data_IF_838856288267
#
_entry.id   IF_838856288267
#
_cell.length_a   1.000
_cell.length_b   1.000
_cell.length_c   1.000
_cell.angle_alpha   90.00
_cell.angle_beta   90.00
_cell.angle_gamma   90.00
#
_symmetry.space_group_name_H-M   'P 1'
#
loop_
_entity.id
_entity.type
_entity.pdbx_description
1 polymer ?
#
# COMPACT_ATOMS: atom_id res chain seq x y z
N UNK A 1 22.88 10.26 44.70
CA UNK A 1 22.04 10.27 43.73
C UNK A 1 21.97 9.68 42.47
N UNK A 2 22.47 8.14 42.18
CA UNK A 2 23.03 7.61 41.03
C UNK A 2 21.76 6.54 40.89
N UNK A 3 20.45 6.87 41.55
CA UNK A 3 19.29 5.70 41.55
C UNK A 3 18.44 6.28 41.42
N UNK A 4 17.66 7.33 41.08
CA UNK A 4 16.85 7.60 39.88
C UNK A 4 16.80 7.80 38.40
N UNK A 5 17.98 8.10 38.04
CA UNK A 5 18.09 8.36 36.38
C UNK A 5 18.08 7.33 35.44
N UNK A 6 18.38 6.35 36.16
CA UNK A 6 18.31 4.88 35.29
C UNK A 6 16.72 4.15 35.68
N UNK A 7 15.93 4.32 36.43
CA UNK A 7 14.61 3.62 36.57
C UNK A 7 13.71 4.43 35.26
N UNK A 8 14.01 5.50 34.43
CA UNK A 8 13.85 6.63 33.55
C UNK A 8 14.06 6.46 32.52
N UNK A 9 15.08 5.17 32.04
CA UNK A 9 15.67 4.95 30.95
C UNK A 9 14.78 3.60 30.25
N UNK A 10 14.65 3.22 31.32
CA UNK A 10 13.54 1.65 30.70
C UNK A 10 12.12 1.59 31.04
N UNK A 11 11.71 3.10 30.93
CA UNK A 11 10.08 3.67 30.99
C UNK A 11 10.09 4.08 29.38
N UNK A 12 11.48 4.49 29.07
CA UNK A 12 11.70 5.12 27.76
C UNK A 12 11.56 4.80 26.32
N UNK A 13 11.66 3.21 26.46
CA UNK A 13 11.36 2.33 25.44
C UNK A 13 9.94 2.05 24.70
N UNK A 14 9.00 2.39 25.02
CA UNK A 14 7.68 2.12 25.17
C UNK A 14 7.15 3.57 24.29
N UNK A 15 7.87 4.72 23.81
CA UNK A 15 6.29 5.38 23.32
C UNK A 15 7.85 6.15 22.27
N UNK A 16 8.28 5.74 20.76
CA UNK A 16 8.26 6.13 19.67
C UNK A 16 7.53 5.62 18.94
N UNK A 17 6.53 6.37 18.57
CA UNK A 17 6.02 6.66 17.04
C UNK A 17 6.96 8.06 17.09
N UNK A 18 7.02 8.22 16.02
CA UNK A 18 7.51 9.65 15.53
C UNK A 18 7.07 10.94 15.17
N UNK A 19 6.83 11.23 16.50
CA UNK A 19 6.35 12.58 16.55
C UNK A 19 7.04 13.97 15.91
N UNK A 20 6.39 14.23 14.58
CA UNK A 20 6.99 15.34 14.24
C UNK A 20 7.54 16.52 14.78
N UNK A 21 8.62 16.97 14.17
CA UNK A 21 9.41 17.85 15.08
C UNK A 21 8.72 19.09 15.38
N UNK A 22 8.11 19.63 16.49
CA UNK A 22 6.84 21.07 16.66
C UNK A 22 8.25 22.15 16.62
N UNK A 23 9.20 21.89 17.00
CA UNK A 23 10.09 23.38 16.96
C UNK A 23 11.07 23.72 15.94
N UNK A 24 11.13 22.63 15.02
CA UNK A 24 11.77 22.91 13.60
C UNK A 24 10.28 23.37 12.92
N UNK A 25 9.24 23.55 13.08
CA UNK A 25 7.56 24.15 12.46
C UNK A 25 7.53 25.69 13.30
N UNK A 26 8.25 25.67 14.41
CA UNK A 26 8.49 27.12 15.07
C UNK A 26 9.34 27.95 14.33
N UNK A 27 10.66 27.35 14.21
CA UNK A 27 11.64 28.24 13.64
C UNK A 27 11.54 28.66 12.45
N UNK A 28 10.48 28.47 11.46
CA UNK A 28 10.28 29.13 10.13
C UNK A 28 9.37 30.16 10.74
N UNK A 29 9.47 31.33 11.25
CA UNK A 29 9.03 32.85 10.70
C UNK A 29 8.73 33.28 9.81
N UNK A 30 7.48 33.46 9.60
CA UNK A 30 7.69 34.26 7.96
C UNK A 30 8.31 36.23 8.47
N UNK A 31 9.15 36.12 7.66
CA UNK A 31 9.88 37.65 8.13
C UNK A 31 8.35 38.59 7.48
N UNK A 32 8.06 39.13 9.00
CA UNK A 32 7.22 39.97 9.22
C UNK A 32 7.76 41.33 8.51
N UNK A 33 6.77 42.34 7.90
CA UNK A 33 7.32 43.59 6.92
C UNK A 33 7.75 44.64 7.87
N UNK A 34 7.80 44.76 9.31
CA UNK A 34 7.93 45.56 9.90
C UNK A 34 9.83 45.39 10.40
N UNK A 35 10.20 44.20 9.88
CA UNK A 35 12.03 44.28 9.59
C UNK A 35 12.83 45.04 8.66
N UNK A 36 12.32 45.39 7.90
CA UNK A 36 12.39 46.16 7.18
C UNK A 36 11.73 47.95 7.01
N UNK A 37 12.05 48.18 8.16
CA UNK A 37 11.12 49.36 8.02
C UNK A 37 12.16 50.22 8.90
N UNK A 38 12.89 49.67 10.24
CA UNK A 38 14.07 50.06 10.72
C UNK A 38 15.13 50.77 10.21
N UNK A 39 14.88 50.91 9.00
CA UNK A 39 16.89 51.62 8.34
C UNK A 39 16.44 52.65 7.30
N UNK A 40 14.74 53.57 7.83
CA UNK A 40 14.69 54.54 6.93
C UNK A 40 13.74 55.43 8.02
N UNK A 41 14.21 55.88 9.19
CA UNK A 41 13.36 56.85 9.72
C UNK A 41 14.24 57.63 10.99
N UNK A 42 14.61 58.75 9.97
CA UNK A 42 14.96 60.20 10.55
C UNK A 42 14.29 60.78 9.56
N UNK A 43 13.58 61.27 10.12
CA UNK A 43 12.30 62.56 9.88
C UNK A 43 11.22 62.65 11.27
N UNK A 44 11.00 63.76 11.78
CA UNK A 44 10.84 63.97 13.10
C UNK A 44 9.12 64.14 12.96
N UNK A 45 8.31 63.10 13.40
CA UNK A 45 6.98 62.69 13.44
C UNK A 45 6.05 63.72 14.60
N UNK A 46 5.41 64.47 14.23
CA UNK A 46 4.47 65.10 15.31
C UNK A 46 3.56 64.73 15.65
N UNK A 47 2.93 64.09 16.65
CA UNK A 47 1.84 63.36 17.76
C UNK A 47 0.15 63.57 16.88
N UNK A 48 -0.33 62.79 16.52
CA UNK A 48 -1.66 62.78 15.63
C UNK A 48 -2.44 64.00 16.16
N UNK A 49 -2.33 64.31 17.80
CA UNK A 49 -3.34 65.48 18.53
C UNK A 49 -2.83 66.53 17.86
N UNK A 50 -1.70 66.53 17.70
CA UNK A 50 -1.65 68.15 17.24
C UNK A 50 -2.15 68.29 15.46
N UNK A 51 -2.34 67.67 14.80
CA UNK A 51 -2.86 68.02 13.79
C UNK A 51 -4.18 68.18 13.37
N UNK A 52 -4.92 66.92 14.88
CA UNK A 52 -6.81 67.43 14.59
C UNK A 52 -7.00 68.74 14.94
N UNK A 53 -6.00 69.53 15.75
CA UNK A 53 -6.46 70.71 16.42
C UNK A 53 -6.06 71.84 15.38
N UNK A 54 -5.78 71.64 14.08
CA UNK A 54 -5.72 72.96 13.19
C UNK A 54 -7.10 73.12 12.43
N UNK A 55 -7.09 74.67 12.50
CA UNK A 55 -8.48 75.63 12.03
C UNK A 55 -8.44 74.81 10.48
N UNK A 56 -7.78 74.94 9.73
CA UNK A 56 -7.52 73.87 8.34
C UNK A 56 -6.96 72.60 8.07
N UNK A 57 -7.00 71.97 7.69
CA UNK A 57 -5.95 70.73 7.15
C UNK A 57 -5.68 70.63 5.68
N UNK A 58 -4.36 70.65 6.10
CA UNK A 58 -3.44 70.18 4.28
C UNK A 58 -4.01 69.04 3.86
N UNK A 59 -4.02 68.63 2.39
CA UNK A 59 -3.21 66.91 2.09
C UNK A 59 -2.32 66.62 2.35
N UNK A 60 -1.71 66.66 2.96
CA UNK A 60 -0.55 66.25 3.48
C UNK A 60 -0.82 65.76 5.22
N UNK A 61 -1.34 66.80 5.64
CA UNK A 61 -1.95 66.56 7.04
C UNK A 61 -2.92 65.23 7.02
N UNK A 62 -3.90 65.30 6.05
CA UNK A 62 -4.73 64.14 5.94
C UNK A 62 -3.93 62.73 5.59
N UNK A 63 -2.96 62.43 4.92
CA UNK A 63 -2.18 61.88 4.46
C UNK A 63 -1.40 60.87 5.61
N UNK A 64 -1.25 61.63 6.71
CA UNK A 64 -0.84 60.84 8.05
C UNK A 64 -1.62 60.59 8.95
N UNK A 65 -2.75 60.89 8.64
CA UNK A 65 -3.85 60.58 9.96
C UNK A 65 -4.87 59.72 9.14
N UNK A 66 -4.89 59.59 7.48
CA UNK A 66 -5.47 58.57 7.10
C UNK A 66 -5.23 56.92 7.60
N UNK A 67 -5.67 55.92 7.83
CA UNK A 67 -5.13 54.72 7.92
C UNK A 67 -5.04 53.81 6.93
N UNK A 68 -3.31 54.21 6.98
CA UNK A 68 -2.29 53.63 5.93
C UNK A 68 -2.44 52.58 6.04
N UNK A 69 -3.60 51.68 5.20
CA UNK A 69 -2.96 49.95 5.65
C UNK A 69 -2.52 49.83 4.14
N UNK A 70 -2.76 50.99 3.30
CA UNK A 70 -1.76 50.66 2.14
C UNK A 70 -0.42 51.63 2.12
N UNK A 71 0.24 51.19 2.84
CA UNK A 71 1.92 51.44 2.45
C UNK A 71 2.30 51.88 1.45
N UNK A 72 3.25 52.52 1.29
CA UNK A 72 3.91 52.79 -0.09
C UNK A 72 4.20 51.13 -0.19
N UNK A 73 3.59 50.28 -1.56
CA UNK A 73 3.49 49.47 -2.39
C UNK A 73 5.01 50.33 -3.76
N UNK A 74 6.06 50.53 -3.69
CA UNK A 74 6.91 50.33 -4.68
C UNK A 74 7.75 49.33 -4.95
N UNK A 75 6.29 48.19 -5.21
CA UNK A 75 6.51 46.89 -4.81
C UNK A 75 6.87 46.89 -6.37
N UNK A 76 8.32 46.22 -7.18
CA UNK A 76 8.57 46.08 -8.98
C UNK A 76 7.66 44.90 -8.89
N UNK A 77 6.57 45.73 -10.16
CA UNK A 77 5.76 44.94 -10.87
C UNK A 77 6.03 43.39 -10.99
N UNK A 78 7.28 43.87 -11.75
CA UNK A 78 7.88 42.38 -11.66
C UNK A 78 7.81 41.15 -11.04
N UNK A 79 7.71 41.49 -9.53
CA UNK A 79 7.60 40.66 -7.75
C UNK A 79 6.47 40.24 -7.98
N UNK A 80 5.72 41.01 -8.36
CA UNK A 80 3.82 40.84 -8.62
C UNK A 80 3.29 39.72 -9.37
N UNK A 81 3.81 40.20 -10.86
CA UNK A 81 3.03 39.54 -11.99
C UNK A 81 3.95 38.79 -12.59
N UNK A 82 4.21 37.02 -13.10
CA UNK A 82 4.76 36.65 -13.33
C UNK A 82 4.26 36.85 -15.26
N UNK A 83 5.21 37.51 -16.05
CA UNK A 83 4.97 38.04 -17.08
C UNK A 83 4.45 37.13 -18.41
N UNK A 84 3.35 36.90 -18.90
CA UNK A 84 2.57 35.93 -20.00
C UNK A 84 2.69 36.05 -21.22
N UNK A 85 3.24 35.67 -21.73
CA UNK A 85 3.37 36.04 -23.56
C UNK A 85 2.39 35.33 -24.10
N UNK A 86 1.71 35.61 -25.24
CA UNK A 86 0.66 34.61 -26.36
C UNK A 86 1.87 33.74 -27.20
N UNK A 87 1.83 32.77 -26.71
CA UNK A 87 2.64 31.61 -27.37
C UNK A 87 1.51 30.82 -28.09
N UNK A 88 2.33 29.99 -29.31
CA UNK A 88 2.17 28.67 -29.94
C UNK A 88 2.09 27.69 -28.57
N UNK A 89 0.98 27.12 -28.30
CA UNK A 89 0.93 25.31 -28.04
C UNK A 89 1.36 24.45 -28.42
N UNK A 90 2.31 23.94 -28.90
CA UNK A 90 3.02 23.48 -29.44
C UNK A 90 2.77 21.51 -29.16
N UNK A 91 2.37 20.87 -29.66
CA UNK A 91 1.88 19.35 -28.94
C UNK A 91 3.15 18.64 -30.24
N UNK A 92 3.89 17.26 -29.82
CA UNK A 92 4.22 16.67 -30.03
C UNK A 92 4.54 15.07 -29.59
N UNK A 93 4.50 13.97 -30.40
CA UNK A 93 4.57 13.04 -30.26
C UNK A 93 5.78 12.33 -30.66
N UNK A 94 6.94 11.38 -29.67
CA UNK A 94 8.03 10.62 -29.91
C UNK A 94 7.98 9.45 -29.58
N UNK A 95 8.99 8.54 -29.56
CA UNK A 95 8.90 7.15 -29.48
C UNK A 95 7.89 6.25 -29.97
N UNK A 96 7.08 6.17 -31.03
CA UNK A 96 6.15 5.11 -31.46
C UNK A 96 6.72 4.31 -32.22
N UNK A 97 6.37 3.03 -31.65
CA UNK A 97 6.41 1.85 -31.96
C UNK A 97 6.38 1.33 -33.74
N UNK A 98 7.62 0.84 -34.54
CA UNK A 98 6.81 0.66 -35.87
C UNK A 98 5.72 -0.36 -35.91
N UNK A 99 5.81 -1.44 -35.04
CA UNK A 99 4.87 -2.44 -34.98
C UNK A 99 4.78 -2.92 -33.50
N UNK A 100 3.44 -2.99 -33.17
CA UNK A 100 2.59 -3.72 -32.08
C UNK A 100 2.00 -5.13 -32.69
N UNK A 101 2.01 -6.42 -31.96
CA UNK A 101 1.28 -6.98 -31.74
C UNK A 101 0.00 -6.70 -30.94
N UNK A 102 -1.58 -7.52 -31.75
CA UNK A 102 -2.73 -7.12 -30.61
C UNK A 102 -2.58 -7.74 -29.25
N UNK A 103 -3.16 -7.08 -28.07
CA UNK A 103 -3.30 -7.26 -26.99
C UNK A 103 -2.08 -6.81 -26.03
N UNK A 104 -0.74 -6.32 -27.24
CA UNK A 104 0.43 -6.04 -26.80
C UNK A 104 0.44 -3.89 -25.98
N UNK A 105 0.95 -3.89 -25.35
CA UNK A 105 1.29 -3.06 -24.66
C UNK A 105 2.27 -1.53 -25.46
N UNK A 106 1.93 -0.76 -25.89
CA UNK A 106 3.27 0.42 -26.09
C UNK A 106 2.72 1.81 -25.77
N UNK A 107 4.16 2.59 -25.67
CA UNK A 107 3.71 3.70 -25.18
C UNK A 107 4.39 4.92 -26.16
N UNK A 108 3.74 6.16 -26.29
CA UNK A 108 4.01 7.47 -26.63
C UNK A 108 4.75 8.46 -25.72
N UNK A 109 5.94 8.47 -26.04
CA UNK A 109 6.15 10.09 -25.36
C UNK A 109 5.52 11.27 -25.98
N UNK A 110 4.78 12.15 -25.03
CA UNK A 110 4.11 13.30 -25.38
C UNK A 110 4.63 14.83 -24.61
N UNK A 111 4.74 15.19 -25.61
CA UNK A 111 5.33 16.87 -25.07
C UNK A 111 4.11 17.83 -25.56
N UNK A 112 3.87 18.87 -24.81
CA UNK A 112 3.09 19.59 -24.76
C UNK A 112 4.11 21.07 -24.33
N UNK A 113 4.37 21.63 -25.12
CA UNK A 113 5.63 22.70 -25.03
C UNK A 113 4.61 24.18 -25.21
N UNK A 114 4.79 24.81 -24.28
CA UNK A 114 4.43 26.21 -24.09
C UNK A 114 4.73 27.67 -24.42
N UNK A 115 6.33 27.11 -24.42
CA UNK A 115 7.19 27.73 -25.12
C UNK A 115 7.49 29.09 -23.83
N UNK A 116 7.27 28.79 -22.89
CA UNK A 116 7.29 29.73 -21.68
C UNK A 116 7.36 29.12 -20.51
N UNK A 117 8.07 29.16 -19.58
CA UNK A 117 8.42 29.20 -17.98
C UNK A 117 6.79 29.20 -16.96
N UNK A 118 5.99 28.92 -17.50
CA UNK A 118 4.56 29.05 -16.63
C UNK A 118 3.89 28.30 -16.02
N UNK A 119 3.11 28.11 -15.21
CA UNK A 119 2.57 26.83 -14.62
C UNK A 119 1.78 26.73 -14.91
N UNK A 120 0.73 25.69 -15.36
CA UNK A 120 -0.23 25.39 -15.67
C UNK A 120 -0.92 24.05 -15.55
N UNK A 121 -1.74 23.65 -15.16
CA UNK A 121 -3.00 22.42 -14.95
C UNK A 121 -3.42 22.31 -16.77
N UNK A 122 -2.86 20.92 -16.62
CA UNK A 122 -2.99 20.82 -18.06
C UNK A 122 -4.05 18.95 -18.37
N UNK A 123 -5.43 19.13 -19.06
CA UNK A 123 -6.54 18.71 -19.10
C UNK A 123 -6.55 17.87 -20.33
N UNK A 124 -5.95 16.41 -20.36
CA UNK A 124 -5.31 15.15 -21.28
C UNK A 124 -6.65 14.75 -21.77
N UNK A 125 -7.20 14.91 -22.63
CA UNK A 125 -8.26 14.23 -23.46
C UNK A 125 -8.06 13.51 -24.96
N UNK A 126 -8.51 12.09 -25.19
CA UNK A 126 -7.96 11.02 -26.22
C UNK A 126 -9.33 10.47 -27.04
N UNK A 127 -9.17 11.03 -28.37
CA UNK A 127 -10.21 10.42 -29.30
C UNK A 127 -9.55 9.21 -29.94
N UNK A 128 -10.35 7.86 -29.50
CA UNK A 128 -9.69 7.10 -29.62
C UNK A 128 -10.83 6.12 -30.38
N UNK A 129 -10.64 4.58 -31.14
CA UNK A 129 -11.76 3.53 -31.23
C UNK A 129 -12.03 2.64 -29.62
N UNK A 130 -12.81 2.06 -30.12
CA UNK A 130 -13.00 1.25 -28.70
C UNK A 130 -12.01 0.29 -28.45
N UNK A 131 -11.59 -0.24 -29.48
CA UNK A 131 -10.31 -1.14 -29.53
C UNK A 131 -9.45 -0.36 -29.01
N UNK A 132 -8.72 0.51 -28.81
CA UNK A 132 -7.89 0.95 -28.32
C UNK A 132 -7.73 1.24 -26.88
N UNK A 133 -7.28 0.62 -25.75
CA UNK A 133 -6.95 1.15 -24.34
C UNK A 133 -6.47 1.86 -23.94
N UNK A 134 -6.85 3.57 -23.34
CA UNK A 134 -5.67 4.15 -22.96
C UNK A 134 -5.33 3.63 -21.18
N UNK A 135 -4.27 3.56 -20.83
CA UNK A 135 -4.09 2.30 -20.23
C UNK A 135 -4.04 3.03 -18.56
N UNK A 136 -3.32 4.62 -18.58
CA UNK A 136 -3.05 5.56 -17.56
C UNK A 136 -3.55 6.73 -17.97
N UNK A 137 -4.98 6.71 -18.36
CA UNK A 137 -5.79 7.44 -18.44
C UNK A 137 -6.44 7.96 -16.72
N UNK A 138 -6.12 9.59 -16.33
CA UNK A 138 -6.81 9.77 -15.49
C UNK A 138 -5.41 9.85 -14.32
N UNK A 139 -4.74 9.60 -14.89
CA UNK A 139 -3.35 8.65 -13.99
C UNK A 139 -2.09 9.37 -14.69
N UNK A 140 -1.94 10.99 -14.90
CA UNK A 140 -0.76 11.59 -15.93
C UNK A 140 0.27 12.04 -14.91
N UNK A 141 1.09 11.83 -14.72
CA UNK A 141 1.97 12.64 -14.01
C UNK A 141 2.83 13.84 -15.12
N UNK A 142 3.45 14.90 -15.07
CA UNK A 142 3.69 15.90 -15.93
C UNK A 142 5.11 16.29 -15.45
N UNK A 143 6.28 15.34 -16.20
CA UNK A 143 7.49 16.99 -15.87
C UNK A 143 7.68 17.86 -16.89
N UNK A 144 8.05 19.17 -16.16
CA UNK A 144 7.50 20.34 -16.38
C UNK A 144 9.48 20.50 -16.74
N UNK A 145 10.00 21.11 -17.79
CA UNK A 145 11.41 21.49 -18.11
C UNK A 145 11.50 23.02 -17.68
N UNK A 146 12.67 23.53 -17.51
CA UNK A 146 13.02 25.02 -17.72
C UNK A 146 12.01 25.92 -18.74
N UNK A 147 12.09 25.06 -20.19
CA UNK A 147 11.84 26.35 -20.83
C UNK A 147 10.39 25.84 -21.39
N UNK A 148 9.18 25.10 -20.53
CA UNK A 148 8.21 25.10 -20.74
C UNK A 148 7.18 24.00 -21.29
N UNK A 149 8.33 23.26 -21.57
CA UNK A 149 7.70 22.09 -22.24
C UNK A 149 7.12 21.16 -21.08
N UNK A 150 5.88 20.55 -21.25
CA UNK A 150 5.47 19.75 -20.36
C UNK A 150 5.62 18.43 -21.16
N UNK A 151 6.11 17.04 -20.56
CA UNK A 151 6.61 15.58 -20.80
C UNK A 151 5.72 15.10 -20.43
N UNK A 152 5.41 13.86 -21.01
CA UNK A 152 4.93 12.84 -20.34
C UNK A 152 4.75 11.25 -21.36
N UNK A 153 4.65 10.22 -20.55
CA UNK A 153 4.05 8.81 -21.18
C UNK A 153 2.71 8.54 -21.13
N UNK A 154 2.29 8.62 -22.63
CA UNK A 154 0.71 8.12 -22.95
C UNK A 154 1.24 6.34 -23.11
N UNK A 155 0.53 5.13 -22.29
CA UNK A 155 0.49 4.12 -22.52
C UNK A 155 -1.20 3.64 -23.33
N UNK A 156 -1.14 2.33 -24.14
CA UNK A 156 -2.46 1.60 -24.66
C UNK A 156 -1.88 0.59 -24.89
N UNK A 157 -2.80 0.08 -24.84
CA UNK A 157 -2.82 -1.36 -25.59
C UNK A 157 -4.60 -1.55 -26.31
N UNK A 158 -3.55 -2.32 -27.72
CA UNK A 158 -4.47 -2.27 -28.67
C UNK A 158 -5.43 -3.62 -29.10
N UNK A 159 -6.50 -3.63 -28.99
CA UNK A 159 -7.31 -4.97 -28.66
C UNK A 159 -7.46 -5.49 -30.07
N UNK A 160 -7.65 -4.90 -30.80
CA UNK A 160 -7.89 -5.17 -32.18
C UNK A 160 -7.21 -4.77 -33.50
N UNK A 161 -6.94 -5.25 -34.28
CA UNK A 161 -5.97 -4.71 -35.40
C UNK A 161 -6.54 -3.54 -36.50
N UNK A 162 -8.04 -3.18 -35.68
CA UNK A 162 -8.53 -1.84 -36.64
C UNK A 162 -8.21 -0.81 -35.45
N UNK A 163 -7.89 -0.94 -34.28
CA UNK A 163 -7.42 0.67 -33.41
C UNK A 163 -6.91 1.19 -34.15
N UNK A 164 -7.06 2.81 -33.33
CA UNK A 164 -7.00 4.10 -34.03
C UNK A 164 -6.98 4.86 -33.08
N UNK A 165 -6.36 5.55 -33.12
CA UNK A 165 -6.09 7.13 -31.99
C UNK A 165 -6.34 8.43 -33.14
N UNK A 166 -7.32 8.96 -32.81
CA UNK A 166 -7.93 9.87 -34.16
C UNK A 166 -7.36 11.28 -33.75
N UNK A 167 -7.05 11.68 -32.30
CA UNK A 167 -6.61 12.75 -32.00
C UNK A 167 -6.44 12.90 -30.19
N UNK A 168 -5.43 13.83 -29.86
CA UNK A 168 -5.46 14.00 -28.39
C UNK A 168 -5.31 15.67 -28.55
N UNK A 169 -6.40 15.71 -27.30
CA UNK A 169 -6.41 17.28 -27.11
C UNK A 169 -5.93 17.61 -25.74
N UNK A 170 -5.70 19.10 -25.61
CA UNK A 170 -5.04 19.37 -24.36
C UNK A 170 -5.50 20.45 -23.76
N UNK A 171 -6.29 20.76 -23.23
CA UNK A 171 -6.77 22.21 -22.18
C UNK A 171 -6.27 22.53 -21.28
N UNK A 172 -5.20 23.14 -21.55
CA UNK A 172 -4.25 24.33 -20.27
C UNK A 172 -5.24 25.53 -19.93
N UNK A 173 -5.00 25.22 -18.38
CA UNK A 173 -5.83 25.86 -17.52
C UNK A 173 -4.32 26.48 -16.33
N UNK A 174 -4.87 28.12 -16.41
CA UNK A 174 -4.38 29.14 -15.36
C UNK A 174 -4.98 29.15 -13.87
N UNK A 175 -4.68 29.20 -12.62
CA UNK A 175 -5.35 29.10 -12.01
C UNK A 175 -6.83 28.83 -11.80
N UNK A 176 -7.25 27.85 -12.37
CA UNK A 176 -8.31 27.63 -12.56
C UNK A 176 -9.12 27.73 -14.13
N UNK A 177 -8.51 28.82 -14.70
CA UNK A 177 -9.33 29.81 -16.11
C UNK A 177 -8.55 29.07 -16.91
N UNK A 178 -8.96 28.83 -18.18
CA UNK A 178 -8.91 28.50 -19.73
C UNK A 178 -7.31 29.65 -19.94
N UNK A 179 -6.53 28.93 -20.38
CA UNK A 179 -5.17 29.72 -21.01
C UNK A 179 -5.14 29.05 -22.47
N UNK A 180 -4.83 27.60 -23.03
CA UNK A 180 -4.98 27.48 -23.75
C UNK A 180 -5.58 26.52 -24.26
N UNK A 181 -5.44 25.78 -25.87
CA UNK A 181 -5.88 24.46 -26.33
C UNK A 181 -5.15 24.39 -27.71
N UNK A 182 -4.64 23.05 -27.91
CA UNK A 182 -4.26 22.52 -28.52
C UNK A 182 -4.41 21.02 -28.93
N UNK A 183 -4.31 20.36 -30.17
CA UNK A 183 -4.65 18.75 -30.68
C UNK A 183 -3.68 18.60 -31.78
N UNK A 184 -3.72 17.16 -31.55
CA UNK A 184 -2.44 16.33 -32.22
C UNK A 184 -2.73 14.99 -33.27
N UNK A 185 -3.33 14.78 -34.08
CA UNK A 185 -3.58 13.54 -34.69
C UNK A 185 -2.06 12.20 -34.98
N UNK A 186 -1.57 11.99 -33.81
CA UNK A 186 -0.64 10.98 -33.87
C UNK A 186 -0.64 9.54 -34.70
N UNK A 187 0.22 9.14 -35.19
CA UNK A 187 0.50 8.14 -35.55
C UNK A 187 0.93 6.77 -34.83
N UNK A 188 -0.49 6.16 -34.99
CA UNK A 188 -0.01 4.70 -34.17
C UNK A 188 1.09 3.70 -34.92
N UNK A 189 1.67 2.75 -34.16
CA UNK A 189 2.17 1.31 -34.77
C UNK A 189 1.42 1.06 -35.84
N UNK A 190 1.86 -0.13 -36.61
CA UNK A 190 1.30 -1.01 -37.15
C UNK A 190 0.90 -2.07 -36.13
N UNK A 191 -0.25 -2.31 -36.09
CA UNK A 191 -0.67 -3.69 -35.27
C UNK A 191 -0.77 -5.05 -36.20
N UNK A 192 -0.01 -6.06 -35.83
CA UNK A 192 -0.03 -7.28 -36.08
C UNK A 192 -0.77 -8.36 -35.41
N UNK A 193 -1.46 -8.91 -35.89
CA UNK A 193 -2.88 -10.41 -35.52
C UNK A 193 -1.97 -11.17 -34.71
N UNK A 194 -2.59 -11.87 -33.84
CA UNK A 194 -2.14 -12.92 -33.18
C UNK A 194 -3.25 -14.11 -33.77
N UNK A 195 -3.12 -15.42 -34.15
CA UNK A 195 -4.26 -16.74 -33.71
C UNK A 195 -4.41 -16.47 -32.31
N UNK A 196 -5.83 -16.59 -32.30
CA UNK A 196 -6.42 -17.15 -31.47
C UNK A 196 -5.85 -18.65 -31.06
N UNK A 197 -5.70 -19.06 -29.80
CA UNK A 197 -5.42 -20.86 -29.16
C UNK A 197 -6.14 -20.97 -28.03
N UNK A 198 -6.64 -22.40 -27.54
CA UNK A 198 -7.14 -22.33 -26.37
C UNK A 198 -6.30 -21.95 -25.25
N UNK A 199 -6.78 -21.70 -23.88
CA UNK A 199 -5.92 -21.22 -23.29
C UNK A 199 -4.92 -20.35 -23.65
N UNK A 200 -5.22 -19.67 -24.91
CA UNK A 200 -4.33 -17.91 -24.52
C UNK A 200 -5.36 -17.06 -23.55
N UNK A 201 -4.19 -16.64 -23.06
CA UNK A 201 -4.44 -15.22 -21.63
C UNK A 201 -4.24 -13.95 -22.56
N UNK A 202 -4.46 -13.51 -23.28
CA UNK A 202 -4.60 -12.63 -24.23
C UNK A 202 -4.21 -11.19 -23.88
N UNK A 203 -2.63 -11.41 -23.41
CA UNK A 203 -1.74 -10.68 -23.07
C UNK A 203 -0.52 -10.99 -24.00
N UNK A 204 -0.38 -10.23 -24.22
CA UNK A 204 1.75 -9.98 -24.67
C UNK A 204 2.97 -9.61 -24.10
N UNK A 205 3.29 -9.93 -23.90
CA UNK A 205 4.88 -9.98 -22.85
C UNK A 205 5.79 -10.07 -23.40
N UNK A 206 7.07 -9.31 -22.36
CA UNK A 206 8.67 -10.17 -22.93
C UNK A 206 9.00 -11.18 -22.27
N UNK A 207 8.21 -11.36 -20.91
CA UNK A 207 8.33 -12.31 -20.20
C UNK A 207 7.06 -12.48 -19.26
N UNK A 208 6.89 -13.62 -19.14
CA UNK A 208 5.61 -14.00 -17.51
C UNK A 208 6.07 -14.99 -16.79
N UNK A 209 6.23 -14.86 -15.53
CA UNK A 209 6.75 -16.00 -14.89
C UNK A 209 5.32 -16.47 -14.07
N UNK A 210 5.00 -17.36 -13.49
CA UNK A 210 4.57 -17.94 -12.31
C UNK A 210 5.45 -18.51 -11.47
N UNK A 211 5.01 -17.31 -10.48
CA UNK A 211 6.38 -17.52 -9.18
C UNK A 211 5.58 -18.40 -7.68
N UNK A 212 4.29 -18.49 -7.81
CA UNK A 212 3.46 -19.51 -6.85
C UNK A 212 2.16 -19.65 -7.16
N UNK A 213 1.55 -20.94 -7.15
CA UNK A 213 0.03 -21.04 -7.17
C UNK A 213 -0.46 -22.07 -6.18
N UNK A 214 -1.65 -22.06 -5.73
CA UNK A 214 -2.18 -22.30 -4.69
C UNK A 214 -3.88 -23.01 -5.17
N UNK A 215 -4.62 -24.34 -5.05
CA UNK A 215 -5.80 -24.44 -5.27
C UNK A 215 -6.48 -25.07 -4.02
N UNK A 216 -7.50 -24.39 -4.09
CA UNK A 216 -8.44 -24.56 -2.76
C UNK A 216 -9.78 -24.83 -3.21
N UNK A 217 -10.90 -25.99 -3.01
CA UNK A 217 -11.67 -26.01 -2.63
C UNK A 217 -13.34 -24.79 -3.29
N UNK A 218 -13.99 -24.35 -3.91
CA UNK A 218 -14.59 -23.41 -3.85
C UNK A 218 -15.81 -23.32 -3.42
N UNK A 219 -16.67 -24.50 -3.78
CA UNK A 219 -18.33 -25.19 -3.76
C UNK A 219 -17.85 -27.05 -3.65
N UNK A 220 -18.79 -27.42 -4.07
CA UNK A 220 -18.70 -28.74 -3.75
C UNK A 220 -18.56 -29.59 -5.34
N UNK A 221 -18.63 -28.56 -6.30
CA UNK A 221 -18.69 -29.44 -8.08
C UNK A 221 -17.61 -27.43 -8.69
N UNK A 222 -16.45 -27.13 -7.91
CA UNK A 222 -15.31 -26.76 -8.30
C UNK A 222 -14.58 -26.44 -7.21
N UNK A 223 -13.36 -25.66 -8.04
CA UNK A 223 -12.32 -25.60 -7.27
C UNK A 223 -11.69 -24.24 -7.66
N UNK A 224 -11.48 -23.55 -6.87
CA UNK A 224 -10.36 -21.97 -7.09
C UNK A 224 -9.04 -22.29 -6.91
N UNK A 225 -8.34 -22.03 -8.11
CA UNK A 225 -6.52 -21.52 -8.39
C UNK A 225 -6.54 -20.15 -7.72
N UNK A 226 -5.20 -19.77 -7.04
CA UNK A 226 -5.19 -18.45 -7.08
C UNK A 226 -3.20 -18.53 -7.67
N UNK A 227 -3.20 -17.84 -8.61
CA UNK A 227 -1.67 -17.89 -9.28
C UNK A 227 -1.18 -16.51 -8.89
N UNK A 228 0.23 -16.53 -8.53
CA UNK A 228 1.42 -15.36 -8.51
C UNK A 228 1.70 -15.18 -9.43
N UNK A 229 1.42 -14.13 -10.57
CA UNK A 229 2.39 -13.97 -11.90
C UNK A 229 3.47 -12.47 -12.08
N UNK A 230 4.67 -12.56 -12.40
CA UNK A 230 5.14 -11.36 -12.85
C UNK A 230 5.15 -11.20 -13.92
N UNK A 231 5.13 -10.47 -14.83
CA UNK A 231 5.52 -10.34 -15.83
C UNK A 231 6.38 -9.05 -16.34
N UNK A 232 6.77 -8.50 -17.70
CA UNK A 232 7.52 -7.85 -18.14
C UNK A 232 6.89 -7.37 -19.62
N UNK A 233 7.07 -5.86 -19.76
CA UNK A 233 6.30 -4.83 -20.86
C UNK A 233 4.70 -5.52 -20.84
N UNK A 234 4.47 -5.58 -20.49
CA UNK A 234 2.67 -6.12 -20.35
C UNK A 234 1.88 -5.24 -19.55
N UNK A 235 0.41 -5.80 -19.40
CA UNK A 235 -0.60 -5.24 -18.51
C UNK A 235 -1.43 -6.24 -17.89
N UNK A 236 -0.89 -6.72 -16.86
CA UNK A 236 -1.77 -7.92 -15.67
C UNK A 236 -2.97 -8.13 -16.12
N UNK A 237 -3.44 -6.91 -15.67
CA UNK A 237 -5.61 -6.60 -15.72
C UNK A 237 -5.72 -7.07 -17.27
N UNK A 238 -5.38 -7.40 -18.55
CA UNK A 238 -5.88 -7.77 -19.78
C UNK A 238 -5.62 -9.21 -19.61
N UNK A 239 -5.05 -9.87 -18.73
CA UNK A 239 -4.78 -11.13 -18.57
C UNK A 239 -6.69 -11.87 -18.35
N UNK A 240 -6.64 -12.51 -19.62
CA UNK A 240 -8.38 -13.51 -19.49
C UNK A 240 -7.77 -15.06 -20.76
N UNK A 241 -8.56 -15.72 -20.16
CA UNK A 241 -8.72 -16.99 -20.54
C UNK A 241 -9.60 -17.35 -21.56
N UNK A 242 -10.07 -17.55 -22.67
CA UNK A 242 -11.75 -18.43 -23.18
C UNK A 242 -11.37 -19.58 -22.83
N UNK A 243 -11.80 -20.19 -22.29
CA UNK A 243 -12.41 -21.61 -21.49
C UNK A 243 -13.48 -22.31 -21.21
N UNK A 244 -14.32 -22.95 -21.77
CA UNK A 244 -15.37 -23.21 -21.05
C UNK A 244 -15.66 -23.85 -19.89
N UNK A 245 -14.19 -24.81 -19.42
CA UNK A 245 -14.39 -25.27 -18.12
C UNK A 245 -14.32 -24.01 -16.93
N UNK A 246 -13.89 -22.44 -17.15
CA UNK A 246 -13.54 -21.86 -16.81
C UNK A 246 -14.58 -21.03 -16.22
N UNK A 247 -15.05 -21.34 -14.77
CA UNK A 247 -16.69 -20.37 -14.50
C UNK A 247 -16.44 -19.22 -13.95
N UNK A 248 -15.19 -18.82 -13.23
CA UNK A 248 -15.10 -17.03 -13.27
C UNK A 248 -13.38 -17.18 -12.98
N UNK A 249 -13.11 -15.71 -13.47
CA UNK A 249 -11.41 -15.54 -13.60
C UNK A 249 -11.45 -14.03 -13.11
N UNK A 250 -10.36 -13.47 -12.93
CA UNK A 250 -9.66 -12.24 -13.18
C UNK A 250 -8.61 -11.80 -12.23
N UNK A 251 -8.23 -10.61 -12.68
CA UNK A 251 -7.12 -10.07 -11.69
C UNK A 251 -7.68 -9.32 -10.50
N UNK A 252 -6.62 -10.15 -9.20
CA UNK A 252 -7.57 -9.65 -7.76
C UNK A 252 -6.61 -8.49 -7.42
N UNK A 253 -5.54 -8.37 -8.12
CA UNK A 253 -4.86 -7.02 -7.70
C UNK A 253 -3.09 -6.93 -8.69
N UNK A 254 -2.56 -5.81 -8.78
CA UNK A 254 -1.50 -5.19 -9.62
C UNK A 254 -1.13 -4.63 -8.63
N UNK A 255 0.51 -4.92 -8.71
CA UNK A 255 1.15 -3.64 -8.40
C UNK A 255 2.50 -3.97 -9.33
N UNK A 256 3.31 -2.39 -9.27
CA UNK A 256 4.36 -2.21 -10.39
C UNK A 256 3.43 -1.48 -11.60
N UNK A 257 4.91 -0.60 -12.07
CA UNK A 257 4.45 -0.14 -13.56
C UNK A 257 4.44 -1.60 -14.83
N UNK A 258 4.12 -0.55 -16.31
CA UNK A 258 4.05 -1.98 -17.16
C UNK A 258 5.17 -2.56 -17.80
N UNK A 259 6.65 -2.14 -17.36
CA UNK A 259 7.85 -2.66 -17.56
C UNK A 259 7.97 -3.70 -16.58
N UNK A 260 7.68 -3.81 -15.23
CA UNK A 260 7.99 -5.10 -14.39
C UNK A 260 6.60 -5.07 -13.44
N UNK A 261 5.61 -5.84 -13.90
CA UNK A 261 4.05 -6.33 -12.92
C UNK A 261 4.31 -7.22 -12.19
N UNK A 262 3.49 -7.60 -11.54
CA UNK A 262 3.35 -8.31 -10.14
C UNK A 262 1.83 -8.14 -9.88
N UNK A 263 0.93 -9.76 -10.25
CA UNK A 263 -0.61 -9.55 -9.34
C UNK A 263 -0.60 -10.94 -9.51
N UNK A 264 -1.78 -11.22 -8.44
CA UNK A 264 -2.74 -12.39 -8.50
C UNK A 264 -4.03 -12.45 -9.41
N UNK A 265 -3.72 -13.51 -10.13
CA UNK A 265 -4.79 -13.90 -10.80
C UNK A 265 -5.35 -15.07 -9.80
N UNK A 266 -6.89 -14.99 -10.12
CA UNK A 266 -7.46 -16.11 -9.97
C UNK A 266 -8.36 -16.51 -10.97
N UNK A 267 -8.90 -17.97 -10.61
CA UNK A 267 -9.29 -18.73 -11.61
C UNK A 267 -10.54 -19.66 -10.84
N UNK A 268 -11.81 -19.88 -11.04
CA UNK A 268 -12.80 -20.68 -10.49
C UNK A 268 -12.84 -22.28 -11.37
N UNK A 269 -12.42 -22.87 -11.69
CA UNK A 269 -12.73 -23.96 -12.70
C UNK A 269 -14.04 -25.78 -11.89
N UNK A 270 -14.22 -26.36 -12.87
CA UNK A 270 -14.99 -27.44 -12.87
C UNK A 270 -13.71 -28.66 -12.06
N UNK A 271 -14.15 -29.37 -10.83
CA UNK A 271 -13.68 -30.12 -9.95
C UNK A 271 -12.78 -31.38 -11.08
N UNK A 272 -13.29 -31.75 -12.11
CA UNK A 272 -12.71 -32.95 -13.12
C UNK A 272 -11.42 -32.08 -13.25
N UNK A 273 -11.10 -31.00 -13.58
CA UNK A 273 -9.95 -30.71 -14.41
C UNK A 273 -8.96 -31.25 -12.97
N UNK A 274 -7.82 -31.65 -14.00
CA UNK A 274 -6.61 -32.46 -13.29
C UNK A 274 -5.25 -31.07 -13.17
N UNK A 275 -5.25 -30.43 -14.96
CA UNK A 275 -4.42 -29.42 -14.60
C UNK A 275 -4.71 -28.30 -15.30
N UNK A 276 -4.11 -26.95 -14.86
CA UNK A 276 -4.59 -25.63 -15.40
C UNK A 276 -3.94 -25.37 -16.60
N UNK A 277 -3.83 -25.12 -17.76
CA UNK A 277 -3.21 -24.59 -19.00
C UNK A 277 -3.63 -23.67 -19.48
N UNK A 278 -2.20 -22.51 -19.26
CA UNK A 278 -2.44 -21.63 -20.25
C UNK A 278 -1.43 -20.70 -20.83
N UNK A 279 -1.09 -20.29 -22.36
CA UNK A 279 -0.20 -19.70 -22.84
C UNK A 279 -0.35 -18.07 -22.41
N UNK A 280 1.00 -17.38 -22.89
CA UNK A 280 0.43 -16.01 -23.69
C UNK A 280 1.76 -15.87 -25.17
N UNK A 281 1.81 -14.54 -25.27
CA UNK A 281 2.68 -14.23 -26.40
C UNK A 281 3.83 -13.45 -26.28
N UNK A 282 5.06 -14.45 -26.19
CA UNK A 282 6.47 -13.69 -26.33
C UNK A 282 6.74 -12.65 -27.11
N UNK A 283 6.62 -11.37 -26.68
CA UNK A 283 7.33 -10.52 -27.68
C UNK A 283 8.66 -10.60 -28.55
N UNK A 284 9.49 -10.91 -27.82
CA UNK A 284 11.06 -11.16 -28.13
C UNK A 284 11.11 -12.52 -28.75
N UNK A 285 10.22 -13.93 -28.65
CA UNK A 285 10.71 -15.05 -28.85
C UNK A 285 9.65 -15.02 -30.23
N UNK A 286 8.56 -14.10 -30.52
CA UNK A 286 7.82 -14.21 -31.18
C UNK A 286 6.71 -15.72 -31.34
N UNK A 287 6.68 -16.31 -30.61
CA UNK A 287 5.96 -17.42 -29.88
C UNK A 287 4.95 -17.43 -28.63
N UNK A 288 4.31 -18.44 -28.73
CA UNK A 288 3.60 -18.96 -27.80
C UNK A 288 4.51 -19.59 -26.12
N UNK A 289 4.30 -19.49 -25.39
CA UNK A 289 4.85 -20.00 -23.96
C UNK A 289 3.79 -20.18 -23.27
N UNK A 290 3.76 -21.87 -23.42
CA UNK A 290 2.49 -22.13 -22.19
C UNK A 290 3.37 -22.75 -21.05
N UNK A 291 2.42 -22.79 -20.17
CA UNK A 291 2.36 -23.18 -18.39
C UNK A 291 1.25 -24.51 -18.42
N UNK A 292 1.67 -25.14 -17.59
CA UNK A 292 0.87 -26.08 -17.09
C UNK A 292 0.76 -26.44 -15.80
N UNK A 293 -0.36 -26.27 -14.95
CA UNK A 293 -0.35 -26.35 -13.33
C UNK A 293 -0.68 -27.17 -12.90
N UNK A 294 -0.52 -28.10 -11.95
CA UNK A 294 -1.06 -29.43 -11.33
C UNK A 294 -1.76 -28.87 -10.60
N UNK A 295 -3.18 -29.71 -10.67
CA UNK A 295 -4.27 -29.49 -9.62
C UNK A 295 -3.90 -30.32 -8.07
N UNK A 296 -3.22 -29.82 -7.20
CA UNK A 296 -3.32 -30.34 -6.04
C UNK A 296 -4.17 -29.64 -5.05
N UNK A 297 -5.15 -30.21 -4.38
CA UNK A 297 -6.22 -29.60 -3.62
C UNK A 297 -5.58 -29.43 -1.96
N UNK A 298 -5.18 -28.52 -1.28
CA UNK A 298 -4.71 -28.21 -0.34
C UNK A 298 -6.40 -28.36 0.29
N UNK A 299 -5.83 -29.01 1.29
CA UNK A 299 -7.38 -29.10 2.30
C UNK A 299 -6.79 -28.16 3.71
N UNK A 300 -7.61 -27.00 2.90
CA UNK A 300 -8.01 -25.83 3.93
C UNK A 300 -8.77 -26.46 5.24
N UNK A 301 -8.13 -27.29 5.99
CA UNK A 301 -9.48 -27.44 7.50
C UNK A 301 -9.73 -26.27 7.51
N UNK A 302 -11.17 -26.15 7.23
CA UNK A 302 -11.59 -24.59 8.17
C UNK A 302 -12.03 -24.50 9.13
N UNK A 303 -10.92 -25.11 9.99
CA UNK A 303 -10.77 -24.93 11.36
C UNK A 303 -9.82 -23.33 11.22
N UNK A 304 -11.04 -22.10 11.21
CA UNK A 304 -10.08 -20.90 11.72
C UNK A 304 -9.59 -20.77 12.72
N UNK A 305 -9.43 -22.23 13.58
CA UNK A 305 -9.11 -22.33 15.02
C UNK A 305 -7.48 -23.01 14.90
N UNK A 306 -7.12 -23.29 14.05
CA UNK A 306 -5.71 -23.53 14.27
C UNK A 306 -4.78 -22.62 14.80
N UNK A 307 -4.87 -21.27 15.06
CA UNK A 307 -3.92 -20.67 15.29
C UNK A 307 -4.56 -20.26 16.61
N UNK A 308 -5.53 -20.54 17.65
CA UNK A 308 -5.78 -20.35 18.42
C UNK A 308 -5.20 -21.36 19.97
N UNK A 309 -3.96 -21.91 19.44
CA UNK A 309 -3.23 -22.74 19.98
C UNK A 309 -2.64 -21.69 21.34
N UNK A 310 -2.46 -21.22 22.86
CA UNK A 310 -2.28 -20.30 23.61
C UNK A 310 -0.74 -20.82 23.99
N UNK A 311 0.05 -22.43 23.44
CA UNK A 311 0.98 -22.36 22.98
C UNK A 311 2.32 -21.47 22.14
N UNK A 312 1.19 -21.30 21.30
CA UNK A 312 1.65 -20.80 19.97
C UNK A 312 1.95 -19.08 20.17
N UNK A 313 2.04 -18.90 21.03
CA UNK A 313 2.23 -17.03 21.27
C UNK A 313 3.69 -17.23 20.44
N UNK A 314 3.70 -16.37 19.77
CA UNK A 314 4.77 -15.99 18.87
C UNK A 314 6.01 -15.59 19.83
N UNK A 315 5.62 -14.52 20.51
CA UNK A 315 6.32 -13.61 21.68
C UNK A 315 6.61 -14.56 22.91
N UNK A 316 6.50 -16.15 23.04
CA UNK A 316 6.65 -16.44 24.05
C UNK A 316 8.28 -16.94 24.29
N UNK A 317 8.80 -17.44 22.90
CA UNK A 317 10.45 -17.57 22.74
C UNK A 317 11.04 -15.70 23.32
N UNK A 318 10.24 -14.90 22.74
CA UNK A 318 10.75 -13.36 22.79
C UNK A 318 10.80 -13.44 24.87
N UNK A 319 9.72 -13.37 25.22
CA UNK A 319 9.47 -13.18 26.49
C UNK A 319 10.28 -13.75 27.60
N UNK A 320 10.47 -14.72 27.25
CA UNK A 320 11.14 -16.07 27.69
C UNK A 320 12.41 -15.77 27.81
N UNK A 321 13.43 -15.22 26.51
CA UNK A 321 14.78 -14.49 26.10
C UNK A 321 14.48 -13.42 27.31
N UNK A 322 13.70 -12.20 27.01
CA UNK A 322 14.32 -11.05 27.65
C UNK A 322 14.20 -11.60 29.16
N UNK A 323 13.68 -12.11 29.71
CA UNK A 323 13.63 -12.60 31.05
C UNK A 323 15.03 -12.73 31.26
N UNK A 324 15.44 -13.94 30.81
CA UNK A 324 16.64 -14.42 31.09
C UNK A 324 17.99 -13.43 30.89
N UNK A 325 17.89 -12.55 29.78
CA UNK A 325 18.81 -11.64 29.68
C UNK A 325 18.49 -10.44 30.81
N UNK A 326 17.33 -10.26 31.26
CA UNK A 326 17.26 -9.24 32.33
C UNK A 326 17.87 -9.82 33.53
N UNK A 327 17.74 -11.30 33.58
CA UNK A 327 18.21 -11.88 34.97
C UNK A 327 20.01 -12.11 34.91
N UNK A 328 20.27 -11.90 33.34
CA UNK A 328 21.86 -12.35 33.70
C UNK A 328 22.18 -10.34 33.34
N UNK A 329 21.69 -9.61 33.31
CA UNK A 329 21.68 -8.26 33.16
C UNK A 329 21.79 -7.63 34.70
N UNK A 330 20.80 -8.19 35.89
CA UNK A 330 21.09 -8.51 37.12
C UNK A 330 22.31 -8.72 38.13
N UNK A 331 22.35 -9.87 37.15
CA UNK A 331 23.71 -10.69 38.01
C UNK A 331 24.91 -9.88 37.54
N UNK A 332 25.08 -9.21 36.70
CA UNK A 332 26.50 -8.57 35.82
C UNK A 332 26.29 -7.36 36.54
N UNK A 333 25.10 -6.77 37.31
CA UNK A 333 24.64 -5.41 37.84
C UNK A 333 25.55 -5.75 39.53
N UNK A 334 25.18 -7.02 39.31
CA UNK A 334 25.77 -7.14 41.42
C UNK A 334 27.15 -7.39 42.09
N UNK A 335 27.50 -7.99 40.18
CA UNK A 335 29.14 -8.13 40.28
C UNK A 335 30.04 -6.77 40.65
N UNK A 336 29.75 -6.42 39.51
CA UNK A 336 29.75 -4.92 38.91
C UNK A 336 29.79 -3.78 40.66
N UNK A 337 28.87 -3.39 40.84
CA UNK A 337 28.27 -2.57 41.93
C UNK A 337 28.83 -3.11 43.19
N UNK A 338 28.78 -4.38 43.38
CA UNK A 338 29.06 -4.69 44.65
C UNK A 338 27.89 -4.31 45.48
N UNK A 339 26.81 -3.84 45.28
CA UNK A 339 25.34 -3.65 46.01
C UNK A 339 24.59 -5.20 45.70
N UNK A 340 23.67 -5.67 47.08
CA UNK A 340 22.75 -6.41 46.91
C UNK A 340 21.28 -6.20 46.39
N UNK A 341 21.28 -5.13 46.10
CA UNK A 341 19.92 -4.38 45.67
C UNK A 341 19.72 -5.21 44.08
N UNK A 342 20.72 -5.34 43.17
CA UNK A 342 20.08 -6.28 42.24
C UNK A 342 19.78 -7.58 42.31
N UNK A 343 20.48 -8.03 42.61
CA UNK A 343 20.71 -9.44 43.21
C UNK A 343 18.77 -10.23 43.76
N UNK A 344 18.35 -8.92 44.32
CA UNK A 344 16.91 -9.10 45.25
C UNK A 344 16.08 -9.39 44.25
N UNK A 345 16.10 -8.19 43.11
CA UNK A 345 15.58 -8.26 42.27
C UNK A 345 15.38 -9.28 41.14
N UNK A 346 16.60 -9.88 40.86
CA UNK A 346 16.55 -11.09 40.13
C UNK A 346 16.14 -12.21 40.74
N UNK A 347 16.04 -12.52 42.36
CA UNK A 347 15.27 -13.68 42.49
C UNK A 347 14.06 -12.97 42.79
N UNK A 348 13.20 -12.20 42.81
CA UNK A 348 11.91 -11.82 42.58
C UNK A 348 11.66 -11.76 41.11
N UNK A 349 12.25 -12.03 40.36
CA UNK A 349 12.00 -12.31 39.10
C UNK A 349 11.88 -13.45 38.40
N UNK A 350 12.85 -14.38 38.97
CA UNK A 350 12.76 -15.69 38.85
C UNK A 350 11.82 -16.35 39.62
N UNK A 351 11.53 -16.00 40.82
CA UNK A 351 10.43 -16.33 41.92
C UNK A 351 9.31 -16.48 40.64
N UNK A 352 9.37 -15.10 40.45
CA UNK A 352 7.70 -14.85 39.33
C UNK A 352 7.67 -15.63 38.38
N UNK A 353 8.43 -15.87 37.82
CA UNK A 353 8.72 -17.08 36.42
C UNK A 353 8.31 -18.19 37.13
N UNK A 354 8.77 -19.17 38.38
CA UNK A 354 8.24 -20.18 38.65
C UNK A 354 6.62 -20.10 39.23
N UNK A 355 6.50 -19.08 39.85
CA UNK A 355 5.20 -19.03 40.54
C UNK A 355 4.02 -19.14 39.22
N UNK A 356 4.48 -18.28 38.26
CA UNK A 356 3.63 -18.39 36.71
C UNK A 356 4.26 -19.95 35.86
N UNK A 357 4.94 -20.76 36.29
CA UNK A 357 5.15 -22.02 35.31
C UNK A 357 3.47 -22.89 35.98
N UNK A 358 2.65 -22.63 34.91
CA UNK A 358 1.42 -23.43 35.09
C UNK A 358 1.19 -25.01 35.20
N UNK A 359 0.66 -25.29 36.28
CA UNK A 359 1.06 -26.67 36.17
C UNK A 359 -0.36 -27.05 35.19
N UNK A 360 0.34 -27.57 33.63
CA UNK A 360 -0.24 -28.04 32.93
C UNK A 360 -0.63 -29.19 33.28
N UNK A 361 -2.38 -29.31 33.56
CA UNK A 361 -3.33 -30.79 33.81
C UNK A 361 -3.23 -31.34 32.74
N UNK A 362 -2.59 -32.28 32.88
CA UNK A 362 -2.62 -33.15 31.97
C UNK A 362 -3.65 -33.85 32.37
N UNK A 363 -4.83 -34.74 30.84
CA UNK A 363 -5.62 -35.86 30.86
C UNK A 363 -5.66 -37.28 30.39
N UNK A 364 -6.64 -37.64 30.65
CA UNK A 364 -6.81 -38.73 28.91
C UNK A 364 -8.45 -38.53 28.67
N UNK A 365 -8.34 -38.37 27.27
CA UNK A 365 -9.88 -38.24 26.75
C UNK A 365 -9.96 -39.59 26.14
N UNK A 366 -10.95 -40.21 26.80
CA UNK A 366 -11.30 -41.43 26.32
C UNK A 366 -12.02 -41.55 24.81
N UNK A 367 -11.75 -42.80 23.82
CA UNK A 367 -11.89 -42.85 22.68
C UNK A 367 -13.83 -42.66 22.78
N UNK A 368 -14.24 -42.22 21.85
CA UNK A 368 -15.65 -42.34 21.39
C UNK A 368 -16.39 -40.19 21.93
N UNK A 369 -14.97 -40.16 22.69
CA UNK A 369 -15.62 -38.65 23.38
C UNK A 369 -16.02 -37.10 22.13
N UNK A 370 -16.94 -36.95 22.14
CA UNK A 370 -17.24 -36.01 21.46
C UNK A 370 -17.03 -34.64 21.65
N UNK A 371 -16.21 -34.39 20.75
CA UNK A 371 -14.87 -33.05 21.24
C UNK A 371 -15.82 -31.64 19.82
N UNK A 372 -16.19 -30.88 21.03
CA UNK A 372 -17.08 -29.63 20.32
C UNK A 372 -16.47 -28.57 20.59
N UNK A 373 -17.35 -27.57 19.43
CA UNK A 373 -16.83 -26.07 19.23
C UNK A 373 -16.85 -25.40 20.25
N UNK A 374 -17.93 -25.80 21.12
CA UNK A 374 -18.37 -25.05 22.23
C UNK A 374 -18.94 -25.70 23.40
N UNK A 375 -18.69 -25.24 24.86
CA UNK A 375 -19.25 -25.95 26.10
C UNK A 375 -20.56 -25.68 26.48
N UNK A 376 -21.73 -27.09 24.92
CA UNK A 376 -23.17 -26.60 25.58
C UNK A 376 -23.49 -27.97 24.88
N UNK A 377 -24.34 -28.60 24.99
CA UNK A 377 -25.04 -30.08 24.74
C UNK A 377 -25.67 -30.24 22.99
N UNK A 378 -25.84 -28.81 22.42
CA UNK A 378 -26.14 -28.80 20.80
C UNK A 378 -25.21 -28.42 20.41
N UNK A 379 -23.78 -28.68 20.74
CA UNK A 379 -22.84 -27.68 19.77
C UNK A 379 -22.14 -28.47 18.78
N UNK A 380 -22.07 -28.14 17.75
CA UNK A 380 -21.14 -29.16 16.91
C UNK A 380 -20.14 -29.87 17.09
N UNK A 381 -19.95 -31.22 16.47
CA UNK A 381 -18.61 -32.01 17.06
C UNK A 381 -18.24 -32.23 15.48
N UNK A 382 -16.79 -32.16 16.01
CA UNK A 382 -15.88 -31.68 14.66
C UNK A 382 -14.65 -32.92 14.96
N UNK A 383 -14.81 -33.17 16.28
CA UNK A 383 -13.30 -34.29 16.61
C UNK A 383 -14.12 -35.16 17.16
N UNK A 384 -13.74 -37.00 17.00
CA UNK A 384 -14.12 -37.92 18.06
C UNK A 384 -12.85 -38.86 17.69
N UNK A 385 -11.67 -39.04 18.95
CA UNK A 385 -10.65 -39.84 19.10
C UNK A 385 -11.06 -41.36 18.64
N UNK A 386 -10.47 -41.70 18.20
CA UNK A 386 -10.34 -43.22 17.95
C UNK A 386 -9.61 -44.19 19.19
N UNK A 387 -8.87 -43.57 19.79
CA UNK A 387 -8.42 -44.07 21.01
C UNK A 387 -8.14 -43.52 21.93
N UNK A 388 -8.08 -43.89 23.24
CA UNK A 388 -7.82 -42.82 24.24
C UNK A 388 -6.71 -41.82 24.21
N UNK A 389 -6.82 -40.95 24.15
CA UNK A 389 -5.78 -39.72 23.59
C UNK A 389 -5.17 -38.83 25.11
N UNK A 390 -3.88 -38.65 24.97
CA UNK A 390 -2.87 -37.60 26.10
C UNK A 390 -3.97 -36.36 25.64
N UNK A 391 -3.98 -35.24 26.73
CA UNK A 391 -4.73 -34.07 26.17
C UNK A 391 -3.96 -32.82 27.04
N UNK A 392 -3.82 -31.63 26.73
CA UNK A 392 -3.71 -30.50 27.93
C UNK A 392 -5.09 -29.98 28.05
N UNK A 393 -4.80 -29.55 29.45
CA UNK A 393 -6.74 -29.38 29.51
C UNK A 393 -6.09 -27.75 30.19
N UNK A 394 -6.87 -26.47 29.34
CA UNK A 394 -6.56 -24.98 29.40
C UNK A 394 -7.95 -24.95 30.79
N UNK A 395 -8.85 -25.14 30.65
CA UNK A 395 -10.13 -24.58 31.07
C UNK A 395 -11.45 -25.03 31.22
N UNK A 396 -12.03 -24.92 32.70
CA UNK A 396 -13.27 -25.62 32.45
C UNK A 396 -14.78 -24.72 32.57
N UNK A 397 -15.01 -25.49 31.87
CA UNK A 397 -16.64 -24.54 32.04
C UNK A 397 -17.97 -25.51 32.62
N UNK A 398 -18.25 -25.74 33.76
CA UNK A 398 -19.41 -26.36 34.23
C UNK A 398 -18.84 -27.55 33.72
N UNK A 399 -19.68 -28.37 33.27
CA UNK A 399 -19.32 -30.16 32.78
C UNK A 399 -18.17 -30.33 31.48
N UNK A 400 -18.29 -29.24 31.34
CA UNK A 400 -16.93 -29.30 29.41
C UNK A 400 -15.51 -28.64 30.18
N UNK A 401 -14.57 -29.61 29.29
CA UNK A 401 -12.99 -28.93 29.51
C UNK A 401 -12.64 -28.84 28.50
N UNK A 402 -11.62 -27.25 28.36
CA UNK A 402 -11.07 -27.34 27.37
C UNK A 402 -10.06 -27.99 26.72
N UNK A 403 -9.71 -28.83 25.94
CA UNK A 403 -8.47 -29.81 25.99
C UNK A 403 -7.59 -29.67 24.61
N UNK A 404 -6.42 -29.26 24.30
CA UNK A 404 -5.74 -29.65 23.67
C UNK A 404 -5.24 -31.04 23.31
N UNK A 405 -5.24 -31.78 22.11
CA UNK A 405 -4.83 -33.00 21.74
C UNK A 405 -3.34 -33.11 21.18
N UNK A 406 -3.02 -34.13 21.19
CA UNK A 406 -1.17 -33.57 20.40
C UNK A 406 -1.54 -33.23 18.84
N UNK A 407 -2.15 -33.79 18.07
CA UNK A 407 -2.24 -33.42 16.65
C UNK A 407 -2.61 -32.10 16.62
N UNK A 408 -2.79 -31.59 17.45
CA UNK A 408 -3.24 -29.80 17.83
C UNK A 408 -4.52 -29.39 17.45
N UNK A 409 -5.16 -30.56 17.67
CA UNK A 409 -6.88 -30.15 17.43
C UNK A 409 -7.15 -29.32 19.03
N UNK A 410 -7.87 -27.99 19.15
CA UNK A 410 -8.33 -27.81 20.39
C UNK A 410 -9.91 -27.78 20.30
N UNK A 411 -10.79 -28.37 21.77
CA UNK A 411 -12.12 -28.34 21.12
C UNK A 411 -12.35 -28.63 23.19
N UNK A 412 -13.90 -28.60 23.13
CA UNK A 412 -14.56 -28.86 24.17
C UNK A 412 -15.15 -30.53 24.78
N UNK A 413 -14.52 -30.84 25.47
CA UNK A 413 -15.29 -32.42 26.03
C UNK A 413 -15.63 -32.66 27.07
N UNK A 414 -16.46 -33.20 27.42
CA UNK A 414 -17.80 -33.57 28.29
C UNK A 414 -16.08 -34.40 29.36
N UNK A 415 -16.93 -33.80 31.05
CA UNK A 415 -16.06 -33.78 31.77
C UNK A 415 -16.51 -35.53 32.07
N UNK A 416 -17.46 -36.31 31.96
CA UNK A 416 -17.58 -37.71 31.71
C UNK A 416 -16.43 -38.45 30.84
N UNK A 417 -16.27 -37.88 29.81
CA UNK A 417 -14.88 -38.44 28.79
C UNK A 417 -13.79 -38.00 29.08
N UNK A 418 -13.21 -37.62 30.39
CA UNK A 418 -11.78 -36.74 30.85
C UNK A 418 -11.45 -37.01 32.37
N UNK A 419 -10.16 -38.00 32.48
CA UNK A 419 -9.81 -38.28 33.39
C UNK A 419 -8.33 -37.16 33.85
N UNK A 420 -8.36 -36.34 34.63
CA UNK A 420 -7.60 -35.76 35.38
C UNK A 420 -6.49 -36.58 35.56
N UNK A 421 -5.29 -36.42 35.57
CA UNK A 421 -4.04 -36.85 35.79
C UNK A 421 -3.30 -36.02 36.91
#
# INVERSE_FOLDING_TARGET
MLRVVFLLIFTASFVFAQDVDIEFLKSIKPVSSNELLEKNSNQSAKTTDEILNKDTLTLDDLKQIAPNEDGNLELDDSLIYQEVRVTDFLLSTRNVPKNVYQNQIFSINFNADIQQNISLDLNLTVDKTPNLEWLNEGKINWDKDINGVYSTKLWFEAKETNASLNKISIIAKRNGEFFQKANISPKLPKILPIEEKNGYAHIVADELKVLNYKTAKFDANSNIMTIELSSKNTNLKSFYINNENIIRQGMTSTKGGYQNQKGFYFVVFNNNIKKFDFSYFNAKTKQFESFSLGIKLEVDDLSTQTELNPQNDPFYAYKKTALYVGVILLLFLYIFSKNTTPLIFACILIGFHIYNKDPHNVGIVSKDAKVKILPIEKSTIFYIPNSDESVEIFEQNKNYYKVLFENGKIGWVNSQYLIKK
#
